data_IF_779413857107
#
_entry.id   IF_779413857107
#
_cell.length_a   1.000
_cell.length_b   1.000
_cell.length_c   1.000
_cell.angle_alpha   90.00
_cell.angle_beta   90.00
_cell.angle_gamma   90.00
#
_symmetry.space_group_name_H-M   'P 1'
#
loop_
_entity.id
_entity.type
_entity.pdbx_description
1 polymer ?
#
# COMPACT_ATOMS: atom_id res chain seq x y z
N UNK A 1 -22.43 -17.15 -24.81
CA UNK A 1 -24.12 -16.58 -24.36
C UNK A 1 -23.45 -15.48 -23.67
N UNK A 2 -24.22 -13.93 -24.47
CA UNK A 2 -23.29 -12.63 -23.70
C UNK A 2 -24.46 -12.61 -22.61
N UNK A 3 -24.39 -12.04 -21.37
CA UNK A 3 -25.17 -11.11 -20.60
C UNK A 3 -24.90 -9.91 -20.68
N UNK A 4 -25.06 -8.84 -21.06
CA UNK A 4 -25.70 -7.40 -21.36
C UNK A 4 -26.09 -7.01 -20.03
N UNK A 5 -25.65 -6.37 -18.97
CA UNK A 5 -26.00 -6.10 -17.84
C UNK A 5 -25.98 -4.07 -18.23
N UNK A 6 -26.55 -3.43 -18.25
CA UNK A 6 -26.37 -2.17 -18.81
C UNK A 6 -27.21 -1.72 -17.15
N UNK A 7 -26.82 -0.48 -16.50
CA UNK A 7 -26.70 0.02 -15.14
C UNK A 7 -26.69 1.52 -15.72
N UNK A 8 -27.77 2.15 -16.23
CA UNK A 8 -28.08 3.52 -17.01
C UNK A 8 -27.98 4.52 -15.15
N UNK A 9 -26.68 4.95 -15.33
CA UNK A 9 -27.06 6.36 -14.79
C UNK A 9 -26.13 7.24 -14.43
N UNK A 10 -25.53 8.18 -15.46
CA UNK A 10 -24.62 8.83 -14.87
C UNK A 10 -23.07 9.29 -15.94
N UNK A 11 -22.71 9.34 -16.75
CA UNK A 11 -21.57 9.84 -17.49
C UNK A 11 -20.53 9.53 -16.88
N UNK A 12 -20.10 8.18 -17.31
CA UNK A 12 -19.07 7.10 -17.26
C UNK A 12 -19.22 6.30 -18.06
N UNK A 13 -18.69 6.22 -19.50
CA UNK A 13 -18.75 5.42 -20.40
C UNK A 13 -17.77 4.32 -20.83
N UNK A 14 -18.05 3.13 -19.98
CA UNK A 14 -17.19 2.12 -20.44
C UNK A 14 -18.20 0.83 -20.12
N UNK A 15 -17.93 0.05 -21.17
CA UNK A 15 -18.91 -0.81 -21.71
C UNK A 15 -18.12 -2.33 -20.63
N UNK A 16 -18.32 -3.08 -19.16
CA UNK A 16 -17.72 -4.51 -19.35
C UNK A 16 -18.65 -5.39 -20.17
N UNK A 17 -17.61 -5.52 -20.83
CA UNK A 17 -17.50 -7.27 -21.34
C UNK A 17 -17.21 -8.70 -21.19
N UNK A 18 -18.22 -8.92 -20.87
CA UNK A 18 -17.86 -10.49 -20.00
C UNK A 18 -17.74 -11.63 -21.06
N UNK A 19 -16.72 -11.97 -21.75
CA UNK A 19 -16.44 -12.74 -22.90
C UNK A 19 -16.50 -14.80 -22.19
N UNK A 20 -16.74 -15.34 -22.18
CA UNK A 20 -16.69 -16.37 -21.50
C UNK A 20 -15.80 -17.43 -22.96
N UNK A 21 -15.02 -17.38 -23.01
CA UNK A 21 -13.78 -17.74 -23.88
C UNK A 21 -13.31 -18.87 -23.70
N UNK A 22 -13.40 -20.13 -24.17
CA UNK A 22 -12.72 -21.84 -24.56
C UNK A 22 -12.02 -21.74 -22.84
N UNK A 23 -12.70 -23.03 -22.40
CA UNK A 23 -12.03 -23.31 -21.23
C UNK A 23 -12.54 -22.82 -20.23
N UNK A 24 -13.54 -22.21 -19.18
CA UNK A 24 -13.25 -21.97 -17.85
C UNK A 24 -12.76 -20.89 -17.21
N UNK A 25 -12.35 -20.26 -18.49
CA UNK A 25 -11.91 -18.77 -17.78
C UNK A 25 -12.60 -17.21 -17.78
N UNK A 26 -12.92 -16.47 -16.67
CA UNK A 26 -13.79 -15.33 -16.94
C UNK A 26 -12.31 -14.61 -17.22
N UNK A 27 -12.17 -13.68 -18.09
CA UNK A 27 -11.55 -12.44 -18.47
C UNK A 27 -12.45 -11.39 -18.36
N UNK A 28 -11.61 -10.38 -18.04
CA UNK A 28 -12.22 -9.34 -17.30
C UNK A 28 -11.18 -8.41 -18.23
N UNK A 29 -12.12 -7.64 -19.41
CA UNK A 29 -11.39 -6.59 -19.67
C UNK A 29 -11.43 -5.33 -19.63
N UNK A 30 -10.33 -4.29 -19.26
CA UNK A 30 -10.28 -3.23 -18.92
C UNK A 30 -9.84 -2.27 -20.03
N UNK A 31 -11.01 -1.47 -20.30
CA UNK A 31 -10.65 -0.47 -21.32
C UNK A 31 -9.98 1.27 -21.05
N UNK A 32 -9.78 1.19 -19.19
CA UNK A 32 -9.82 2.76 -19.23
C UNK A 32 -8.86 3.27 -19.16
N UNK A 33 -8.76 4.73 -19.62
CA UNK A 33 -7.60 5.55 -19.41
C UNK A 33 -6.96 5.78 -18.16
N UNK A 34 -5.64 5.40 -17.84
CA UNK A 34 -4.87 5.92 -16.78
C UNK A 34 -5.10 7.18 -16.07
N UNK A 35 -5.69 8.34 -16.85
CA UNK A 35 -5.76 9.79 -16.50
C UNK A 35 -6.78 10.11 -16.35
N UNK A 36 -6.96 10.73 -15.45
CA UNK A 36 -8.39 11.60 -15.11
C UNK A 36 -8.45 12.67 -16.13
N UNK A 37 -7.79 13.58 -15.84
CA UNK A 37 -8.18 14.87 -16.80
C UNK A 37 -6.34 15.33 -16.14
N UNK A 38 -6.24 16.27 -17.44
CA UNK A 38 -5.19 17.41 -16.60
C UNK A 38 -5.70 18.93 -16.63
N UNK A 39 -5.30 19.70 -15.64
CA UNK A 39 -5.43 20.65 -14.93
C UNK A 39 -4.50 21.83 -14.68
N UNK A 40 -4.31 22.80 -15.31
CA UNK A 40 -3.51 23.88 -15.19
C UNK A 40 -1.86 23.33 -15.30
N UNK A 41 -1.61 22.35 -16.46
CA UNK A 41 -0.37 21.30 -16.43
C UNK A 41 -0.39 20.38 -15.35
N UNK A 42 -1.25 19.92 -14.46
CA UNK A 42 -0.64 19.19 -13.60
C UNK A 42 -1.98 17.93 -14.29
N UNK A 43 -0.91 16.60 -14.43
CA UNK A 43 -1.55 15.33 -14.87
C UNK A 43 -2.31 14.74 -13.80
N UNK A 44 -3.52 14.83 -13.35
CA UNK A 44 -4.22 13.59 -12.68
C UNK A 44 -4.62 12.29 -13.06
N UNK A 45 -3.87 11.25 -12.44
CA UNK A 45 -3.97 9.94 -12.45
C UNK A 45 -4.68 9.16 -11.71
N UNK A 46 -5.79 8.08 -12.03
CA UNK A 46 -5.97 7.20 -11.31
C UNK A 46 -5.63 6.27 -9.90
N UNK A 47 -4.18 5.85 -10.26
CA UNK A 47 -3.36 5.75 -8.80
C UNK A 47 -2.76 7.16 -8.34
N UNK A 48 -2.77 8.41 -8.67
CA UNK A 48 -2.28 9.66 -7.76
C UNK A 48 -3.46 9.39 -7.01
N UNK A 49 -5.08 9.67 -7.27
CA UNK A 49 -6.14 10.08 -6.85
C UNK A 49 -6.26 8.62 -5.55
N UNK A 50 -6.32 7.55 -5.70
CA UNK A 50 -6.69 6.27 -4.95
C UNK A 50 -5.48 6.40 -3.81
N UNK A 51 -4.40 6.38 -4.39
CA UNK A 51 -2.90 6.87 -3.08
C UNK A 51 -3.35 7.98 -2.09
N UNK A 52 -3.99 9.35 -2.57
CA UNK A 52 -4.31 10.16 -2.21
C UNK A 52 -5.17 9.94 -1.12
N UNK A 53 -6.55 9.52 -1.80
CA UNK A 53 -7.78 9.01 -1.06
C UNK A 53 -6.98 7.72 -0.03
N UNK A 54 -6.53 7.07 0.12
CA UNK A 54 -5.28 5.91 0.56
C UNK A 54 -4.79 6.21 1.83
N UNK A 55 -3.97 7.32 1.41
CA UNK A 55 -3.28 8.70 2.45
C UNK A 55 -4.50 9.05 3.78
N UNK A 56 -5.09 9.47 3.12
CA UNK A 56 -6.07 10.56 3.74
C UNK A 56 -6.76 9.60 4.98
N UNK A 57 -7.68 8.65 4.55
CA UNK A 57 -8.14 7.48 4.98
C UNK A 57 -7.09 6.58 5.82
N UNK A 58 -5.64 6.21 5.53
CA UNK A 58 -4.73 5.60 6.62
C UNK A 58 -4.20 6.60 7.77
N UNK A 59 -4.31 7.64 7.81
CA UNK A 59 -3.96 9.21 8.69
C UNK A 59 -5.52 9.15 9.41
N UNK A 60 -6.76 8.97 8.75
CA UNK A 60 -7.80 9.45 9.85
C UNK A 60 -7.98 7.92 10.63
N UNK A 61 -7.98 6.95 10.01
CA UNK A 61 -7.81 5.32 10.78
C UNK A 61 -6.83 4.67 11.75
N UNK A 62 -5.89 5.45 11.22
CA UNK A 62 -4.26 5.35 12.19
C UNK A 62 -4.92 6.14 13.41
N UNK A 63 -4.96 7.54 13.59
CA UNK A 63 -5.54 8.11 14.51
C UNK A 63 -6.38 7.36 15.69
N UNK A 64 -7.89 7.31 14.59
CA UNK A 64 -8.83 6.78 15.41
C UNK A 64 -7.96 5.25 16.29
N UNK A 65 -7.78 4.50 15.73
CA UNK A 65 -6.96 3.34 16.83
C UNK A 65 -5.64 3.73 18.01
N UNK A 66 -5.25 5.20 17.42
CA UNK A 66 -4.01 5.02 18.38
C UNK A 66 -5.16 5.79 19.82
N UNK A 67 -6.07 6.54 19.33
CA UNK A 67 -7.03 7.35 20.06
C UNK A 67 -7.30 5.93 21.09
N UNK A 68 -7.75 4.97 20.34
CA UNK A 68 -8.62 3.89 21.04
C UNK A 68 -7.71 2.98 22.03
N UNK A 69 -6.50 3.18 21.56
CA UNK A 69 -5.33 2.73 22.16
C UNK A 69 -4.78 3.39 23.37
N UNK A 70 -5.77 4.40 23.87
CA UNK A 70 -5.65 5.40 24.99
C UNK A 70 -4.72 6.11 24.37
N UNK A 71 -3.55 6.48 23.44
CA UNK A 71 -2.63 7.72 22.95
C UNK A 71 -3.54 8.52 22.34
N UNK A 72 -2.20 9.79 22.67
CA UNK A 72 -2.99 11.19 22.42
C UNK A 72 -2.72 11.42 20.84
N UNK A 73 -4.77 12.26 20.61
CA UNK A 73 -4.35 11.95 18.83
C UNK A 73 -3.66 13.39 18.28
N UNK A 74 -3.56 14.45 19.23
CA UNK A 74 -2.48 15.05 18.58
C UNK A 74 -1.16 14.80 18.40
N UNK A 75 -0.27 13.98 18.94
CA UNK A 75 1.03 13.10 19.01
C UNK A 75 0.39 12.30 17.92
N UNK A 76 -0.39 11.61 17.76
CA UNK A 76 -0.75 10.45 16.39
C UNK A 76 -0.81 11.00 15.31
N UNK A 77 -1.47 12.55 15.37
CA UNK A 77 -1.32 13.22 13.94
C UNK A 77 -0.20 14.44 13.99
N UNK A 78 0.55 14.70 14.55
CA UNK A 78 1.51 15.44 14.23
C UNK A 78 2.73 14.11 13.87
N UNK A 79 2.65 12.95 14.19
CA UNK A 79 3.47 11.87 13.48
C UNK A 79 3.69 11.78 12.59
N UNK A 80 2.23 11.79 11.63
CA UNK A 80 1.80 11.13 10.34
C UNK A 80 2.19 12.87 9.40
N UNK A 81 1.80 13.88 10.10
CA UNK A 81 2.05 15.67 9.74
C UNK A 81 3.41 15.29 9.58
N UNK A 82 4.56 14.64 10.10
CA UNK A 82 6.01 14.60 10.15
C UNK A 82 6.17 13.81 9.16
N UNK A 83 5.80 12.55 9.32
CA UNK A 83 5.89 11.23 8.26
C UNK A 83 5.67 11.52 6.81
N UNK A 84 4.37 12.14 6.51
CA UNK A 84 4.47 12.14 5.15
C UNK A 84 5.22 13.16 4.43
N UNK A 85 5.68 14.63 4.61
CA UNK A 85 6.54 14.99 4.20
C UNK A 85 7.35 14.78 4.44
N UNK A 86 8.37 14.01 5.22
CA UNK A 86 9.18 12.99 5.69
C UNK A 86 9.66 11.90 4.19
N UNK A 87 8.64 11.12 3.83
CA UNK A 87 8.55 10.50 2.61
C UNK A 87 8.77 10.89 1.60
N UNK A 88 8.26 11.88 1.13
CA UNK A 88 8.26 13.17 0.45
C UNK A 88 9.81 13.14 0.11
N UNK A 89 10.35 13.79 1.07
CA UNK A 89 11.68 14.30 1.00
C UNK A 89 13.04 13.37 0.93
N UNK A 90 12.63 12.01 1.77
CA UNK A 90 13.44 11.47 1.34
C UNK A 90 13.36 10.10 0.10
N UNK A 91 12.51 10.08 -0.62
CA UNK A 91 11.93 9.88 -1.23
C UNK A 91 13.10 10.59 -2.95
N UNK A 92 12.41 12.14 -3.09
CA UNK A 92 13.52 12.86 -3.73
C UNK A 92 14.94 12.63 -3.61
N UNK A 93 15.31 12.80 -2.21
CA UNK A 93 16.77 13.04 -1.57
C UNK A 93 17.63 11.78 -2.22
N UNK A 94 17.01 10.30 -1.78
CA UNK A 94 17.71 9.48 -2.43
C UNK A 94 17.23 9.53 -3.78
N UNK A 95 16.68 9.63 -4.73
CA UNK A 95 16.64 9.38 -6.16
C UNK A 95 17.79 10.64 -6.96
N UNK A 96 17.91 11.45 -6.00
CA UNK A 96 18.45 12.26 -6.69
C UNK A 96 20.43 11.98 -6.38
N UNK A 97 20.16 11.38 -5.08
CA UNK A 97 21.60 10.60 -5.12
C UNK A 97 22.08 9.59 -6.10
N UNK A 98 20.98 8.67 -6.40
CA UNK A 98 20.91 7.69 -6.80
C UNK A 98 21.08 7.95 -8.46
N UNK A 99 20.77 9.50 -8.97
CA UNK A 99 20.92 9.67 -10.03
C UNK A 99 21.59 11.08 -10.18
N UNK A 100 22.74 11.04 -9.68
CA UNK A 100 23.40 12.51 -9.19
C UNK A 100 24.49 12.68 -10.21
N UNK A 101 24.79 11.88 -11.22
CA UNK A 101 25.51 11.70 -12.56
C UNK A 101 24.42 12.45 -13.81
N UNK A 102 23.42 12.57 -13.43
CA UNK A 102 22.24 12.66 -14.55
C UNK A 102 21.75 13.96 -14.00
N UNK A 103 22.59 14.85 -13.37
CA UNK A 103 21.88 15.88 -12.71
C UNK A 103 22.45 17.05 -13.21
N UNK A 104 21.71 18.06 -14.02
CA UNK A 104 22.41 19.17 -14.75
C UNK A 104 21.89 20.52 -14.01
N UNK A 105 21.10 20.57 -13.24
CA UNK A 105 21.05 21.63 -12.15
C UNK A 105 20.54 21.30 -10.85
N UNK A 106 20.83 22.26 -9.72
CA UNK A 106 20.50 22.40 -8.51
C UNK A 106 19.10 22.21 -8.05
N UNK A 107 18.36 23.12 -9.49
CA UNK A 107 16.71 22.77 -9.04
C UNK A 107 16.15 21.33 -9.26
N UNK A 108 17.28 20.25 -9.73
CA UNK A 108 16.66 18.94 -9.98
C UNK A 108 16.46 18.61 -8.61
N UNK A 109 16.82 18.95 -7.33
CA UNK A 109 16.98 18.25 -5.98
C UNK A 109 15.08 18.63 -5.66
N UNK A 110 14.47 19.73 -6.12
CA UNK A 110 13.27 20.43 -6.13
C UNK A 110 12.35 19.53 -6.92
N UNK A 111 12.48 19.25 -8.25
CA UNK A 111 11.65 19.01 -9.47
C UNK A 111 10.66 17.67 -9.16
N UNK A 112 10.01 17.45 -7.93
CA UNK A 112 9.35 16.45 -7.21
C UNK A 112 8.14 16.15 -8.42
N UNK A 113 7.36 17.21 -9.17
CA UNK A 113 6.55 16.79 -10.53
C UNK A 113 7.12 16.34 -11.50
N UNK A 114 8.48 16.22 -11.92
CA UNK A 114 8.88 16.03 -13.10
C UNK A 114 9.16 14.01 -13.22
N UNK A 115 8.44 13.20 -12.21
CA UNK A 115 8.59 12.15 -11.88
C UNK A 115 10.08 11.82 -11.00
N UNK A 116 10.48 10.56 -11.01
CA UNK A 116 11.96 10.80 -9.91
C UNK A 116 11.83 10.98 -8.83
N UNK A 117 11.12 9.73 -8.59
CA UNK A 117 10.84 9.23 -6.89
C UNK A 117 11.45 7.34 -6.62
N UNK A 118 12.08 7.92 -5.15
CA UNK A 118 12.91 6.25 -4.76
C UNK A 118 11.98 6.32 -3.96
N UNK A 119 11.53 4.69 -4.02
CA UNK A 119 10.64 4.10 -2.65
C UNK A 119 11.54 3.83 -1.99
N UNK A 120 12.54 3.52 -1.77
CA UNK A 120 13.39 3.01 -0.48
C UNK A 120 13.84 4.28 0.46
N UNK A 121 13.86 5.38 -0.54
CA UNK A 121 13.79 6.81 0.40
C UNK A 121 12.56 7.74 0.84
N UNK A 122 11.18 7.01 0.34
CA UNK A 122 10.15 7.07 0.82
C UNK A 122 10.28 6.52 2.05
N UNK A 123 10.01 5.36 2.04
CA UNK A 123 10.47 4.46 3.46
C UNK A 123 11.09 5.05 4.81
N UNK A 124 12.45 5.05 4.28
CA UNK A 124 13.76 5.76 5.35
C UNK A 124 12.82 6.94 5.59
N UNK A 125 13.12 8.02 4.91
CA UNK A 125 11.92 9.45 5.21
C UNK A 125 11.20 9.30 5.97
N UNK A 126 10.03 8.67 5.32
CA UNK A 126 8.48 8.26 6.38
C UNK A 126 8.97 8.06 7.83
N UNK A 127 9.92 6.70 7.54
CA UNK A 127 9.99 6.54 9.19
C UNK A 127 10.87 7.24 9.60
N UNK A 128 12.61 7.61 9.74
CA UNK A 128 12.81 8.31 10.34
C UNK A 128 12.65 9.41 10.79
N UNK A 129 11.98 10.22 10.10
CA UNK A 129 11.91 11.85 10.64
C UNK A 129 10.99 11.77 11.76
N UNK A 130 9.35 10.90 11.57
CA UNK A 130 8.93 11.01 12.70
C UNK A 130 9.13 10.11 14.20
N UNK A 131 9.82 9.34 13.62
CA UNK A 131 10.98 8.58 14.80
C UNK A 131 11.42 9.45 15.59
N UNK A 132 12.71 10.25 14.87
CA UNK A 132 13.43 10.97 15.61
C UNK A 132 12.76 12.18 16.15
N UNK A 133 11.53 12.38 16.11
CA UNK A 133 10.65 13.44 16.53
C UNK A 133 10.00 13.08 18.05
N UNK A 134 9.75 11.60 17.46
CA UNK A 134 8.61 11.05 18.37
C UNK A 134 9.96 10.87 20.02
N UNK A 135 11.37 10.50 19.41
CA UNK A 135 12.34 10.35 20.11
C UNK A 135 12.75 11.81 21.38
N UNK A 136 12.81 12.88 20.67
CA UNK A 136 13.16 14.08 21.12
C UNK A 136 11.68 14.50 21.95
N UNK A 137 10.96 14.06 21.55
CA UNK A 137 9.59 14.59 22.26
C UNK A 137 8.89 13.51 23.51
N UNK A 138 10.29 12.38 23.49
CA UNK A 138 9.46 11.59 24.71
C UNK A 138 8.49 10.38 24.37
N UNK A 139 8.08 10.48 23.07
CA UNK A 139 6.76 9.71 22.98
C UNK A 139 6.67 8.26 22.98
N UNK A 140 6.07 7.52 23.29
CA UNK A 140 5.99 6.49 23.22
C UNK A 140 5.52 5.37 21.99
N UNK A 141 6.76 5.28 20.48
CA UNK A 141 6.20 5.04 19.71
C UNK A 141 5.56 3.55 19.42
N UNK A 142 5.96 2.32 20.51
CA UNK A 142 4.71 1.52 20.43
C UNK A 142 3.43 0.91 20.13
N UNK A 143 2.71 1.83 21.02
CA UNK A 143 1.05 1.73 20.65
C UNK A 143 0.59 2.53 19.29
N UNK A 144 1.59 3.59 18.79
CA UNK A 144 1.49 4.79 18.36
C UNK A 144 1.94 3.58 16.45
N UNK A 145 2.80 3.10 16.61
CA UNK A 145 3.17 1.86 15.55
C UNK A 145 2.49 0.79 15.30
N UNK A 146 1.17 0.25 16.16
CA UNK A 146 0.43 -0.55 16.27
C UNK A 146 -0.93 -0.12 15.65
N UNK A 147 -1.22 1.10 15.98
CA UNK A 147 -2.18 2.22 15.43
C UNK A 147 -1.75 2.60 13.69
N UNK A 148 -0.92 2.49 13.55
CA UNK A 148 -0.06 2.52 12.23
C UNK A 148 -0.21 1.75 11.01
N UNK A 149 -0.19 0.44 11.83
CA UNK A 149 -0.50 -0.96 11.03
C UNK A 149 -1.77 -0.91 10.48
N UNK A 150 -2.66 -0.24 11.32
CA UNK A 150 -3.83 -0.52 10.54
C UNK A 150 -4.35 0.62 9.10
N UNK A 151 -4.05 1.92 9.46
CA UNK A 151 -3.48 3.12 9.06
C UNK A 151 -2.65 2.88 7.53
N UNK A 152 -1.82 1.77 7.68
CA UNK A 152 -0.78 1.82 6.45
C UNK A 152 -1.34 0.98 5.37
N UNK A 153 -2.36 -0.55 6.21
CA UNK A 153 -2.56 -1.85 5.31
C UNK A 153 -3.87 -0.79 4.93
N UNK A 154 -4.85 -0.21 5.56
CA UNK A 154 -5.95 0.39 4.65
C UNK A 154 -5.85 1.40 3.37
N UNK A 155 -4.28 1.89 3.84
CA UNK A 155 -4.18 3.12 2.66
C UNK A 155 -3.68 2.89 1.68
N UNK A 156 -2.73 1.12 2.18
CA UNK A 156 -2.21 0.10 0.54
C UNK A 156 -3.43 -0.12 -0.43
N UNK A 157 -4.25 -1.14 0.32
CA UNK A 157 -5.33 -1.44 -0.10
C UNK A 157 -6.34 -0.58 -1.00
N UNK A 158 -6.21 0.62 -0.28
CA UNK A 158 -7.20 1.37 -1.00
C UNK A 158 -6.42 1.61 -2.58
N UNK A 159 -4.96 2.33 -2.14
CA UNK A 159 -4.14 2.74 -3.10
C UNK A 159 -4.17 1.57 -4.77
N UNK A 160 -4.44 0.08 -3.93
CA UNK A 160 -4.35 -0.43 -5.03
C UNK A 160 -5.68 -0.95 -6.43
N UNK A 161 -6.50 0.04 -6.00
CA UNK A 161 -7.14 0.04 -6.75
C UNK A 161 -7.34 0.86 -8.03
N UNK A 162 -6.06 2.39 -7.75
CA UNK A 162 -6.09 2.92 -8.79
C UNK A 162 -4.88 1.94 -9.61
N UNK A 163 -4.31 1.07 -9.25
CA UNK A 163 -2.91 0.05 -9.82
C UNK A 163 -3.95 -0.78 -10.62
N UNK A 164 -4.85 -1.34 -10.27
CA UNK A 164 -5.86 -2.08 -10.83
C UNK A 164 -6.29 -1.44 -12.02
N UNK A 165 -6.80 0.08 -12.14
CA UNK A 165 -7.33 0.41 -13.30
C UNK A 165 -6.52 0.49 -14.34
N UNK A 166 -5.47 1.20 -13.51
CA UNK A 166 -4.33 1.28 -14.35
C UNK A 166 -3.53 0.01 -15.31
N UNK A 167 -3.73 -1.12 -14.33
CA UNK A 167 -3.16 -2.17 -15.11
C UNK A 167 -1.10 -1.86 -14.83
N UNK A 168 -0.96 -1.00 -13.53
CA UNK A 168 -0.02 -1.34 -12.98
C UNK A 168 0.54 -2.74 -12.41
N UNK A 169 1.66 -2.49 -12.24
CA UNK A 169 2.35 -4.23 -11.70
C UNK A 169 2.37 -5.27 -12.20
N UNK A 170 2.78 -5.18 -14.07
CA UNK A 170 2.92 -6.38 -14.65
C UNK A 170 3.09 -7.61 -14.29
N UNK A 171 2.27 -8.84 -14.44
CA UNK A 171 2.02 -9.52 -13.49
C UNK A 171 1.81 -10.80 -15.07
N UNK A 172 2.17 -11.92 -14.63
CA UNK A 172 2.20 -13.73 -15.23
C UNK A 172 1.27 -13.50 -15.85
N UNK A 173 1.35 -13.80 -17.52
CA UNK A 173 -0.03 -14.57 -18.29
C UNK A 173 -0.43 -15.86 -17.03
N UNK A 174 -2.23 -16.01 -17.31
CA UNK A 174 -3.16 -16.86 -16.61
C UNK A 174 -4.43 -18.00 -17.07
N UNK A 175 -4.15 -19.23 -16.71
CA UNK A 175 -5.11 -19.62 -17.42
C UNK A 175 -5.84 -20.00 -16.42
N UNK A 176 -5.75 -19.39 -15.46
CA UNK A 176 -6.26 -19.51 -13.97
C UNK A 176 -8.13 -19.34 -13.81
N UNK A 177 -9.08 -19.73 -13.29
CA UNK A 177 -10.56 -18.63 -13.50
C UNK A 177 -10.68 -17.40 -13.35
N UNK A 178 -9.70 -16.47 -13.12
CA UNK A 178 -9.72 -15.46 -13.25
C UNK A 178 -8.74 -14.28 -13.70
N UNK A 179 -8.82 -13.98 -15.39
CA UNK A 179 -7.80 -13.09 -15.50
C UNK A 179 -8.57 -11.62 -15.93
N UNK A 180 -7.22 -10.66 -16.07
CA UNK A 180 -7.38 -9.14 -16.78
C UNK A 180 -7.20 -8.84 -17.91
N UNK A 181 -7.47 -8.33 -19.06
CA UNK A 181 -6.40 -7.85 -20.01
C UNK A 181 -6.74 -6.56 -20.28
N UNK A 182 -5.66 -5.48 -20.56
CA UNK A 182 -6.06 -3.91 -20.70
C UNK A 182 -5.81 -3.51 -22.07
N UNK A 183 -6.39 -2.90 -22.37
CA UNK A 183 -7.33 -2.50 -23.77
C UNK A 183 -6.62 -0.94 -24.02
N UNK A 184 -6.55 -0.46 -23.43
CA UNK A 184 -6.34 1.38 -23.38
C UNK A 184 -5.01 1.43 -23.95
N UNK A 185 -4.52 1.90 -24.44
CA UNK A 185 -3.46 2.46 -25.26
C UNK A 185 -2.27 2.96 -24.95
N UNK A 186 -2.48 3.67 -23.18
CA UNK A 186 -1.50 4.19 -22.50
C UNK A 186 -1.87 3.31 -21.19
N UNK A 187 -2.95 2.30 -20.95
CA UNK A 187 -2.20 1.39 -20.18
C UNK A 187 -0.73 1.04 -19.61
N UNK A 188 -0.53 0.75 -18.37
CA UNK A 188 0.86 -0.10 -18.26
C UNK A 188 0.44 -1.12 -18.32
N UNK A 189 -0.88 -1.62 -18.32
CA UNK A 189 -1.16 -3.43 -18.64
C UNK A 189 -1.01 -3.45 -19.79
N UNK A 190 -1.70 -2.89 -21.01
CA UNK A 190 -1.68 -2.89 -22.43
C UNK A 190 0.41 -3.48 -22.62
N UNK A 191 0.95 -2.40 -22.06
CA UNK A 191 2.36 -1.98 -22.36
C UNK A 191 3.27 -3.25 -21.78
N UNK A 192 2.87 -3.94 -20.49
CA UNK A 192 3.33 -4.74 -20.18
C UNK A 192 2.67 -6.48 -21.14
N UNK A 193 1.72 -6.45 -21.20
CA UNK A 193 1.07 -7.40 -22.36
C UNK A 193 2.11 -7.16 -23.86
N UNK A 194 2.25 -6.30 -24.22
CA UNK A 194 3.07 -6.37 -25.62
C UNK A 194 4.65 -6.54 -25.08
N UNK A 195 5.25 -6.00 -23.91
CA UNK A 195 6.37 -6.19 -23.84
C UNK A 195 7.23 -7.43 -23.22
N UNK A 196 5.90 -7.81 -22.29
CA UNK A 196 6.80 -9.33 -21.93
C UNK A 196 5.57 -10.38 -22.18
N UNK A 197 4.52 -10.81 -23.41
CA UNK A 197 4.01 -11.84 -23.53
C UNK A 197 3.24 -11.52 -24.89
N UNK A 198 3.97 -10.72 -25.80
CA UNK A 198 3.91 -10.75 -27.21
C UNK A 198 2.61 -10.32 -27.82
N UNK A 199 1.36 -10.37 -26.90
CA UNK A 199 0.08 -9.89 -27.42
C UNK A 199 -0.82 -9.00 -26.90
N UNK A 200 -1.42 -8.29 -27.45
CA UNK A 200 -2.52 -7.44 -26.52
C UNK A 200 -4.11 -8.31 -25.81
N UNK A 201 -4.00 -9.10 -26.32
CA UNK A 201 -4.87 -9.95 -25.41
C UNK A 201 -4.76 -11.13 -24.68
N UNK A 202 -3.41 -11.11 -23.79
CA UNK A 202 -2.82 -12.11 -23.08
C UNK A 202 -3.70 -11.76 -21.71
N UNK A 203 -4.60 -12.62 -21.06
CA UNK A 203 -4.81 -12.55 -20.04
C UNK A 203 -4.10 -12.99 -19.06
N UNK A 204 -3.75 -12.14 -18.00
CA UNK A 204 -3.25 -11.80 -17.19
C UNK A 204 -3.47 -12.15 -15.20
N UNK A 205 -2.91 -12.75 -14.28
CA UNK A 205 -3.51 -12.84 -12.82
C UNK A 205 -3.83 -11.38 -12.21
N UNK A 206 -4.57 -11.17 -12.03
CA UNK A 206 -5.26 -9.72 -11.20
C UNK A 206 -4.49 -9.66 -9.84
N UNK A 207 -3.04 -9.76 -9.55
CA UNK A 207 -2.10 -9.59 -8.73
C UNK A 207 -2.02 -7.95 -8.03
N UNK A 208 -2.41 -7.14 -8.62
CA UNK A 208 -3.10 -6.21 -7.59
C UNK A 208 -4.06 -5.94 -6.68
N UNK A 209 -4.67 -6.88 -7.44
CA UNK A 209 -6.78 -7.49 -6.72
C UNK A 209 -5.87 -8.12 -5.52
N UNK A 210 -5.44 -9.04 -6.15
CA UNK A 210 -5.40 -10.58 -5.10
C UNK A 210 -4.36 -9.37 -3.67
N UNK A 211 -3.00 -8.41 -4.22
CA UNK A 211 -2.54 -7.28 -3.02
C UNK A 211 -3.75 -7.03 -2.23
N UNK A 212 -5.12 -6.04 -2.86
CA UNK A 212 -5.67 -5.27 -2.34
C UNK A 212 -6.52 -6.29 -1.44
N UNK A 213 -7.59 -7.14 -1.48
CA UNK A 213 -7.99 -8.43 -0.60
C UNK A 213 -7.42 -9.04 0.19
N UNK A 214 -5.76 -9.47 0.24
CA UNK A 214 -4.81 -9.59 1.38
C UNK A 214 -5.04 -8.14 2.31
N UNK A 215 -4.46 -6.91 1.17
CA UNK A 215 -4.53 -6.25 2.91
C UNK A 215 -5.91 -5.55 3.38
N UNK A 216 -7.07 -5.98 2.89
CA UNK A 216 -8.05 -5.92 3.35
C UNK A 216 -8.42 -7.00 4.27
N UNK A 217 -7.82 -8.18 4.42
CA UNK A 217 -8.08 -9.11 5.34
C UNK A 217 -6.74 -9.43 5.97
N UNK A 218 -5.81 -8.52 6.16
CA UNK A 218 -4.38 -8.31 7.14
C UNK A 218 -5.40 -7.59 7.94
N UNK A 219 -6.33 -6.18 7.48
CA UNK A 219 -6.51 -5.04 8.05
C UNK A 219 -7.92 -6.07 9.33
N UNK A 220 -8.72 -6.65 8.48
CA UNK A 220 -9.43 -7.29 9.13
C UNK A 220 -8.90 -7.85 10.61
N UNK A 221 -7.57 -9.14 10.06
CA UNK A 221 -6.75 -9.69 11.28
C UNK A 221 -6.44 -8.93 12.18
N UNK A 222 -5.66 -7.61 12.07
CA UNK A 222 -5.37 -6.96 13.05
C UNK A 222 -6.75 -6.10 13.87
N UNK A 223 -8.20 -6.15 13.36
CA UNK A 223 -8.91 -5.95 14.17
C UNK A 223 -9.68 -7.14 15.28
N UNK A 224 -9.71 -8.41 14.69
CA UNK A 224 -9.74 -9.35 15.41
C UNK A 224 -8.89 -9.86 15.99
N UNK A 225 -7.42 -9.59 15.92
CA UNK A 225 -6.12 -9.52 17.13
C UNK A 225 -6.16 -8.69 18.26
N UNK A 226 -6.58 -7.44 18.01
CA UNK A 226 -6.24 -6.40 18.85
C UNK A 226 -8.03 -6.56 19.51
N UNK A 227 -8.81 -6.26 19.10
CA UNK A 227 -9.98 -6.31 20.24
C UNK A 227 -10.94 -7.77 20.83
N UNK A 228 -10.60 -8.73 19.45
CA UNK A 228 -10.98 -10.34 20.14
C UNK A 228 -10.20 -11.11 21.13
N UNK A 229 -8.83 -10.84 20.68
CA UNK A 229 -7.78 -12.16 20.91
C UNK A 229 -7.09 -10.89 22.20
N UNK A 230 -7.13 -9.29 22.15
CA UNK A 230 -6.37 -8.44 23.14
C UNK A 230 -5.07 -8.46 22.89
N UNK A 231 -4.62 -8.64 21.82
CA UNK A 231 -3.17 -7.89 21.18
C UNK A 231 -2.62 -6.38 21.96
N UNK A 232 -3.45 -5.65 22.28
CA UNK A 232 -3.68 -4.00 23.02
C UNK A 232 -2.64 -4.47 24.28
N UNK A 233 -2.98 -5.62 24.85
CA UNK A 233 -1.70 -5.70 25.72
C UNK A 233 -0.12 -5.53 25.82
N UNK A 234 -0.21 -6.03 24.65
CA UNK A 234 1.63 -6.18 24.65
C UNK A 234 2.08 -4.72 23.11
N UNK A 235 2.35 -4.10 23.25
CA UNK A 235 2.24 -2.70 22.37
C UNK A 235 3.26 -2.96 21.53
N UNK A 236 3.57 -2.67 20.36
CA UNK A 236 4.21 -3.08 19.21
C UNK A 236 4.02 -4.22 18.82
N UNK A 237 3.19 -5.44 19.24
CA UNK A 237 2.89 -6.68 18.91
C UNK A 237 2.12 -6.77 17.64
N UNK A 238 1.38 -5.74 17.18
CA UNK A 238 -0.37 -5.50 16.49
C UNK A 238 0.74 -4.74 15.09
N UNK A 239 1.40 -4.10 15.00
CA UNK A 239 2.39 -3.57 13.94
C UNK A 239 3.69 -4.69 13.67
N UNK A 240 3.95 -5.77 14.68
CA UNK A 240 4.66 -6.91 14.02
C UNK A 240 3.90 -7.94 13.41
N UNK A 241 3.11 -8.03 13.77
CA UNK A 241 1.70 -9.06 13.58
C UNK A 241 1.34 -8.42 11.45
N UNK A 242 1.14 -7.19 11.51
CA UNK A 242 0.98 -6.31 10.43
C UNK A 242 2.49 -6.77 9.25
N UNK A 243 3.36 -6.21 9.60
CA UNK A 243 4.96 -6.84 9.11
C UNK A 243 4.69 -7.77 8.86
N UNK A 244 5.03 -9.13 9.65
CA UNK A 244 4.65 -10.21 9.20
C UNK A 244 3.65 -11.19 8.04
N UNK A 245 2.42 -10.51 8.25
CA UNK A 245 1.27 -10.93 7.38
C UNK A 245 1.44 -10.62 5.88
N UNK A 246 2.02 -9.03 5.86
CA UNK A 246 1.96 -8.53 5.04
C UNK A 246 3.78 -9.20 4.48
N UNK A 247 4.27 -9.31 4.58
CA UNK A 247 5.52 -9.99 4.23
C UNK A 247 5.45 -11.55 3.77
N UNK A 248 4.63 -12.35 4.50
CA UNK A 248 4.29 -13.37 3.79
C UNK A 248 3.41 -13.19 2.41
N UNK A 249 2.15 -12.42 2.43
CA UNK A 249 1.39 -12.32 1.18
C UNK A 249 2.50 -11.95 0.62
N UNK A 250 3.21 -10.52 0.42
CA UNK A 250 4.40 -10.26 -0.50
C UNK A 250 5.12 -11.16 -1.26
N UNK A 251 5.60 -12.31 -0.66
CA UNK A 251 6.68 -13.36 -0.50
C UNK A 251 5.71 -14.25 -1.68
N UNK A 252 4.49 -14.19 -1.64
CA UNK A 252 3.60 -15.04 -2.02
C UNK A 252 3.16 -14.58 -3.68
N UNK A 253 2.90 -13.52 -3.86
CA UNK A 253 2.30 -12.69 -4.57
C UNK A 253 3.83 -12.45 -6.00
N UNK A 254 5.07 -12.14 -5.68
CA UNK A 254 6.21 -12.14 -6.09
C UNK A 254 5.69 -13.39 -7.05
N UNK A 255 5.63 -14.28 -6.86
CA UNK A 255 5.63 -15.40 -7.93
C UNK A 255 4.54 -15.68 -8.98
N UNK A 256 3.95 -14.50 -9.11
CA UNK A 256 2.69 -13.80 -10.29
C UNK A 256 3.48 -12.48 -10.77
N UNK A 257 4.35 -11.66 -10.34
CA UNK A 257 4.88 -10.70 -10.67
C UNK A 257 5.61 -11.10 -11.70
N UNK A 258 5.67 -9.79 -12.76
CA UNK A 258 7.06 -10.55 -14.03
C UNK A 258 7.92 -9.04 -13.58
N UNK A 259 7.80 -8.31 -13.08
CA UNK A 259 8.74 -6.54 -13.16
C UNK A 259 9.18 -6.64 -12.15
N UNK A 260 8.96 -7.19 -11.17
CA UNK A 260 10.11 -8.09 -10.19
C UNK A 260 11.28 -8.71 -10.72
N UNK A 261 11.78 -8.55 -11.82
CA UNK A 261 12.89 -8.93 -12.67
C UNK A 261 14.35 -9.38 -11.82
N UNK A 262 14.94 -8.20 -10.80
CA UNK A 262 15.53 -7.76 -10.54
C UNK A 262 15.87 -9.04 -9.61
N UNK A 263 16.54 -10.08 -9.74
CA UNK A 263 17.05 -10.99 -8.85
C UNK A 263 18.61 -10.66 -7.69
N UNK A 264 18.48 -11.00 -6.74
CA UNK A 264 19.66 -10.88 -6.09
C UNK A 264 20.50 -12.41 -6.13
N UNK A 265 21.12 -12.32 -5.23
CA UNK A 265 22.25 -13.33 -4.65
C UNK A 265 21.35 -14.70 -4.77
N UNK A 266 21.42 -15.83 -5.30
CA UNK A 266 20.62 -17.18 -5.86
C UNK A 266 19.29 -16.94 -6.03
N UNK A 267 19.42 -16.67 -7.12
CA UNK A 267 17.98 -16.03 -8.05
C UNK A 267 16.51 -16.06 -7.35
N UNK A 268 16.66 -15.75 -6.18
CA UNK A 268 15.51 -14.80 -5.41
C UNK A 268 15.39 -13.52 -5.55
N UNK A 269 14.06 -13.07 -6.09
CA UNK A 269 13.58 -11.45 -6.58
C UNK A 269 13.47 -10.76 -4.90
N UNK A 270 14.43 -9.55 -5.60
CA UNK A 270 14.41 -8.40 -3.98
C UNK A 270 12.95 -8.25 -2.96
N UNK A 271 11.84 -8.63 -3.42
CA UNK A 271 10.46 -8.65 -2.41
C UNK A 271 10.40 -10.10 -2.04
N UNK A 272 10.87 -10.97 -2.26
CA UNK A 272 10.81 -11.95 -1.56
C UNK A 272 12.16 -12.13 -0.54
N UNK A 273 13.59 -11.58 -1.04
CA UNK A 273 14.51 -11.30 -0.22
C UNK A 273 14.21 -10.45 1.31
N UNK A 274 13.64 -9.22 0.86
CA UNK A 274 13.50 -8.42 1.89
C UNK A 274 11.96 -8.91 2.99
N UNK A 275 10.99 -9.61 2.27
CA UNK A 275 9.83 -10.27 3.34
C UNK A 275 10.77 -11.01 4.03
N UNK A 276 11.86 -12.39 3.44
CA UNK A 276 12.36 -13.19 4.51
C UNK A 276 13.16 -12.21 5.71
N UNK A 277 13.94 -11.44 5.38
CA UNK A 277 14.34 -10.33 6.36
C UNK A 277 13.55 -9.47 7.12
N UNK A 278 12.57 -9.25 7.03
CA UNK A 278 11.53 -8.72 7.79
C UNK A 278 11.07 -9.81 8.86
N UNK A 279 11.09 -11.30 8.15
CA UNK A 279 10.02 -11.80 8.76
C UNK A 279 11.47 -12.86 9.98
N UNK A 280 12.77 -13.02 9.84
CA UNK A 280 13.82 -13.04 10.88
C UNK A 280 13.74 -11.96 11.82
N UNK A 281 13.58 -10.89 11.38
CA UNK A 281 13.53 -9.63 12.52
C UNK A 281 12.31 -9.51 13.29
N UNK A 282 11.04 -9.40 12.90
CA UNK A 282 9.87 -9.21 13.55
C UNK A 282 9.18 -10.47 14.19
N UNK A 283 9.29 -11.98 13.74
CA UNK A 283 8.76 -12.97 14.49
C UNK A 283 9.73 -13.01 15.78
N UNK A 284 10.88 -13.20 15.82
CA UNK A 284 11.55 -13.41 17.09
C UNK A 284 11.11 -12.23 18.25
N UNK A 285 11.01 -10.97 17.57
CA UNK A 285 11.16 -9.75 18.14
C UNK A 285 9.13 -10.00 18.85
N UNK A 286 8.65 -10.79 18.02
CA UNK A 286 7.38 -10.79 18.40
C UNK A 286 7.03 -12.01 19.38
N UNK A 287 7.84 -13.01 20.19
CA UNK A 287 7.82 -13.71 19.99
C UNK A 287 8.66 -12.91 21.82
N UNK A 288 9.54 -12.43 21.72
CA UNK A 288 9.74 -11.89 23.08
C UNK A 288 9.19 -10.70 23.70
N UNK A 289 8.63 -10.04 22.82
CA UNK A 289 7.27 -9.38 23.61
C UNK A 289 5.95 -10.08 24.09
N UNK A 290 5.72 -11.14 23.49
CA UNK A 290 4.73 -11.84 24.31
C UNK A 290 5.03 -12.20 25.18
N UNK A 291 6.82 -12.70 25.67
CA UNK A 291 7.11 -13.07 26.78
C UNK A 291 6.85 -11.93 27.89
N UNK A 292 7.07 -10.73 27.58
CA UNK A 292 7.42 -9.71 28.30
C UNK A 292 5.74 -9.24 28.97
N UNK A 293 4.91 -9.68 29.38
CA UNK A 293 3.60 -9.16 30.48
C UNK A 293 3.59 -7.94 30.71
N UNK A 294 3.09 -7.20 30.10
CA UNK A 294 2.49 -6.00 30.89
C UNK A 294 1.19 -5.85 31.50
N UNK A 295 1.43 -5.89 33.38
CA UNK A 295 0.22 -5.96 33.75
C UNK A 295 -0.76 -4.90 34.12
N UNK A 296 -0.09 -3.28 33.39
CA UNK A 296 -0.59 -2.37 33.37
C UNK A 296 -1.06 -1.56 32.26
N UNK A 297 -1.45 -2.02 31.51
CA UNK A 297 -2.13 -1.23 30.32
C UNK A 297 -3.76 -1.17 30.35
N UNK A 298 -4.59 -0.28 30.28
CA UNK A 298 -5.60 0.11 30.25
C UNK A 298 -6.26 -0.29 28.83
N UNK A 299 -7.77 -1.23 29.35
CA UNK A 299 -8.18 -1.68 28.41
C UNK A 299 -8.57 -0.60 26.92
N UNK A 300 -8.64 -0.62 25.46
CA UNK A 300 -9.14 0.32 24.71
C UNK A 300 -10.37 0.75 24.44
N UNK A 301 -10.50 1.95 24.18
CA UNK A 301 -12.10 2.70 23.87
C UNK A 301 -12.50 2.48 23.22
N UNK A 302 -13.93 2.32 22.98
CA UNK A 302 -14.65 2.10 21.48
C UNK A 302 -14.00 3.23 20.24
N UNK A 303 -14.11 2.43 19.33
CA UNK A 303 -13.41 2.84 18.55
C UNK A 303 -13.72 3.88 17.96
N UNK A 304 -15.28 4.14 17.53
CA UNK A 304 -16.28 5.38 17.41
C UNK A 304 -16.78 6.37 18.24
N UNK A 305 -15.89 6.40 19.72
CA UNK A 305 -15.93 7.11 21.19
C UNK A 305 -16.39 8.62 20.78
N UNK A 306 -17.00 9.57 21.39
CA UNK A 306 -17.00 10.97 21.05
C UNK A 306 -15.42 11.59 20.87
N UNK A 307 -15.06 12.24 19.94
CA UNK A 307 -13.31 12.82 20.17
C UNK A 307 -13.48 14.09 21.39
N UNK A 308 -12.50 13.57 22.25
CA UNK A 308 -12.46 14.30 23.22
C UNK A 308 -12.65 15.90 23.07
N UNK A 309 -13.41 16.38 23.29
CA UNK A 309 -13.28 18.14 23.54
C UNK A 309 -12.11 18.35 23.77
N UNK A 310 -11.20 19.59 22.74
CA UNK A 310 -10.49 19.67 23.60
C UNK A 310 -10.43 21.25 24.61
N UNK A 311 -9.81 21.09 25.62
CA UNK A 311 -10.09 22.16 26.45
C UNK A 311 -9.19 23.61 26.06
N UNK A 312 -10.16 23.84 25.26
CA UNK A 312 -10.00 25.00 24.88
C UNK A 312 -9.65 26.62 25.97
#
# INVERSE_FOLDING_TARGET
>A
MSLRVSIFRGQINGEFRLEIGRESLLVIEIPWDPNIFTIFGLLITWHGFFTSVGLLLGVWLGVRVATALNCDPDEAYNLALIGIPGGIIGARTLYVIENIERMDSAWDWFAITEGGISIWGAVLGGVALPTLFALIKGINLRPILDAAGFGLILGMGIGRVGDLINGEHCSRMTDWLIGVTYTHPQSPGLRCAVLHHGSVDSPVHPATTYEMLGDLGILALLFFAVWKLGLWKWPGLTFLLYLDSYAIMRFALTYLRVDSSETFLLDIRVPQLVSLLVLVGSVPLAILFLRKSSSAIMPPQPLFASWPRSKL
#
